data_IF_793981772454
#
_entry.id   IF_793981772454
#
_cell.length_a   1.000
_cell.length_b   1.000
_cell.length_c   1.000
_cell.angle_alpha   90.00
_cell.angle_beta   90.00
_cell.angle_gamma   90.00
#
_symmetry.space_group_name_H-M   'P 1'
#
loop_
_entity.id
_entity.type
_entity.pdbx_description
1 polymer ?
#
# COMPACT_ATOMS: atom_id res chain seq x y z
N UNK A 1 66.82 -40.24 -14.21
CA UNK A 1 65.48 -39.56 -13.79
C UNK A 1 65.55 -38.14 -14.60
N UNK A 2 64.15 -38.21 -15.37
CA UNK A 2 63.99 -36.28 -15.56
C UNK A 2 62.08 -36.64 -16.22
N UNK A 3 61.38 -36.09 -15.48
CA UNK A 3 59.70 -36.40 -15.80
C UNK A 3 59.43 -35.37 -16.71
N UNK A 4 58.44 -35.79 -17.65
CA UNK A 4 57.68 -35.04 -18.88
C UNK A 4 56.79 -34.71 -17.78
N UNK A 5 56.50 -33.09 -18.16
CA UNK A 5 55.57 -32.31 -17.16
C UNK A 5 54.12 -32.14 -18.52
N UNK A 6 52.78 -33.13 -18.28
CA UNK A 6 51.77 -32.99 -19.16
C UNK A 6 50.88 -31.47 -18.78
N UNK A 7 50.56 -30.39 -19.46
CA UNK A 7 50.19 -29.53 -19.35
C UNK A 7 48.46 -29.93 -19.07
N UNK A 8 47.44 -29.52 -18.65
CA UNK A 8 46.43 -29.90 -17.92
C UNK A 8 45.80 -28.54 -18.86
N UNK A 9 45.00 -27.85 -20.13
CA UNK A 9 44.81 -27.05 -20.00
C UNK A 9 43.13 -27.07 -19.88
N UNK A 10 43.01 -26.10 -18.80
CA UNK A 10 41.57 -25.80 -17.92
C UNK A 10 40.84 -24.89 -19.02
N UNK A 11 39.65 -25.22 -19.51
CA UNK A 11 38.91 -24.53 -20.41
C UNK A 11 38.29 -23.63 -19.60
N UNK A 12 38.17 -22.27 -19.38
CA UNK A 12 37.40 -21.72 -18.71
C UNK A 12 35.80 -21.50 -19.28
N UNK A 13 34.67 -22.01 -18.67
CA UNK A 13 33.43 -21.68 -19.24
C UNK A 13 33.35 -20.27 -18.66
N UNK A 14 32.82 -19.59 -19.81
CA UNK A 14 32.31 -18.21 -19.46
C UNK A 14 30.72 -18.48 -19.45
N UNK A 15 30.33 -18.30 -18.51
CA UNK A 15 28.63 -18.38 -18.07
C UNK A 15 28.07 -17.25 -18.14
N UNK A 16 27.36 -16.53 -19.10
CA UNK A 16 26.38 -15.10 -19.12
C UNK A 16 26.03 -14.74 -18.31
N UNK A 17 26.55 -13.57 -17.42
CA UNK A 17 25.51 -12.85 -15.90
C UNK A 17 24.25 -12.04 -16.89
N UNK A 18 23.23 -12.37 -16.64
CA UNK A 18 21.90 -12.52 -16.33
C UNK A 18 21.99 -10.73 -15.92
N UNK A 19 21.55 -9.97 -16.42
CA UNK A 19 21.14 -8.69 -16.73
C UNK A 19 20.00 -8.44 -15.52
N UNK A 20 20.14 -8.49 -14.25
CA UNK A 20 19.07 -8.07 -13.71
C UNK A 20 18.27 -6.59 -13.85
N UNK A 21 16.87 -6.72 -14.77
CA UNK A 21 16.79 -5.21 -15.13
C UNK A 21 16.39 -4.83 -13.64
N UNK A 22 15.77 -3.55 -13.38
CA UNK A 22 15.54 -2.86 -12.31
C UNK A 22 13.81 -3.02 -12.15
N UNK A 23 13.91 -3.66 -11.05
CA UNK A 23 12.25 -4.05 -10.84
C UNK A 23 11.79 -2.15 -10.60
N UNK A 24 10.54 -2.05 -11.26
CA UNK A 24 9.84 -1.03 -10.91
C UNK A 24 9.25 -1.04 -9.03
N UNK A 25 10.17 -0.08 -8.52
CA UNK A 25 10.10 -0.24 -7.05
C UNK A 25 8.89 0.74 -6.70
N UNK A 26 7.93 -0.01 -6.81
CA UNK A 26 6.59 0.43 -6.66
C UNK A 26 6.58 1.11 -4.75
N UNK A 27 6.16 2.80 -4.72
CA UNK A 27 6.06 2.90 -3.37
C UNK A 27 5.00 2.28 -2.58
N UNK A 28 5.80 1.55 -1.41
CA UNK A 28 4.49 1.31 -0.66
C UNK A 28 4.46 2.42 0.64
N UNK A 29 2.94 2.62 0.49
CA UNK A 29 1.79 3.90 0.92
C UNK A 29 1.78 3.26 2.59
N UNK A 30 1.80 3.97 3.19
CA UNK A 30 0.83 3.72 4.62
C UNK A 30 0.48 5.28 5.21
N UNK A 31 -0.86 5.13 6.04
CA UNK A 31 -1.38 5.68 7.20
C UNK A 31 -1.90 5.52 8.37
N UNK A 32 -1.06 6.34 9.27
CA UNK A 32 -2.02 6.62 10.53
C UNK A 32 -3.35 7.10 10.55
N UNK A 33 -4.12 6.18 10.75
CA UNK A 33 -5.53 6.41 10.97
C UNK A 33 -6.27 6.68 11.99
N UNK A 34 -6.79 7.97 12.31
CA UNK A 34 -7.42 7.96 13.85
C UNK A 34 -8.73 8.72 13.75
N UNK A 35 -9.56 8.53 14.74
CA UNK A 35 -11.26 9.07 14.85
C UNK A 35 -10.95 10.64 14.42
N UNK A 36 -10.05 11.10 15.34
CA UNK A 36 -10.15 12.31 15.64
C UNK A 36 -9.77 13.50 13.76
N UNK A 37 -9.25 12.32 13.15
CA UNK A 37 -8.92 12.85 11.85
C UNK A 37 -10.28 13.17 10.88
N UNK A 38 -11.28 12.14 10.70
CA UNK A 38 -12.37 11.96 10.47
C UNK A 38 -12.79 13.57 10.34
N UNK A 39 -13.88 13.87 9.12
CA UNK A 39 -14.67 14.73 9.33
C UNK A 39 -15.96 14.22 8.54
N UNK A 40 -16.97 14.79 9.57
CA UNK A 40 -16.78 14.72 10.67
C UNK A 40 -16.07 14.11 11.69
N UNK A 41 -15.90 14.36 13.21
CA UNK A 41 -15.15 13.63 13.60
C UNK A 41 -16.05 12.46 13.93
N UNK A 42 -14.61 10.96 14.49
CA UNK A 42 -15.09 9.64 14.63
C UNK A 42 -15.06 9.52 16.10
N UNK A 43 -14.89 8.52 16.75
CA UNK A 43 -14.66 8.11 18.21
C UNK A 43 -13.21 8.58 18.42
N UNK A 44 -12.77 9.01 19.50
CA UNK A 44 -11.57 9.92 19.93
C UNK A 44 -10.80 8.68 20.48
N UNK A 45 -11.17 7.25 20.48
CA UNK A 45 -10.47 5.86 20.82
C UNK A 45 -10.67 5.10 19.88
N UNK A 46 -10.69 5.44 18.65
CA UNK A 46 -10.80 4.78 17.37
C UNK A 46 -9.38 4.72 16.92
N UNK A 47 -8.62 3.89 16.34
CA UNK A 47 -6.54 4.40 15.79
C UNK A 47 -6.52 3.01 15.05
N UNK A 48 -5.71 3.48 14.54
CA UNK A 48 -5.10 2.00 13.91
C UNK A 48 -4.17 2.86 12.54
N UNK A 49 -3.75 1.72 11.49
CA UNK A 49 -3.00 2.04 10.78
C UNK A 49 -3.41 1.06 9.29
N UNK A 50 -2.77 1.69 8.62
CA UNK A 50 -2.96 0.99 6.93
C UNK A 50 -1.33 1.36 6.22
N UNK A 51 -1.15 -0.33 5.62
CA UNK A 51 0.22 0.02 4.69
C UNK A 51 -1.11 -0.49 3.60
N UNK A 52 -0.20 0.16 2.47
CA UNK A 52 -0.55 -0.01 0.92
C UNK A 52 0.56 -0.65 0.39
N UNK A 53 0.39 -1.88 -0.53
CA UNK A 53 1.42 -2.30 -1.74
C UNK A 53 0.38 -2.01 -3.02
N UNK A 54 0.98 -0.75 -3.55
CA UNK A 54 0.38 -0.44 -5.23
C UNK A 54 0.82 -0.85 -6.12
N UNK A 55 0.39 -1.24 -7.46
CA UNK A 55 0.71 -1.69 -8.59
C UNK A 55 0.29 -1.23 -9.76
N UNK A 56 0.22 0.07 -10.16
CA UNK A 56 0.19 -0.07 -11.11
C UNK A 56 -0.14 -0.49 -12.49
N UNK A 57 0.69 -0.68 -12.82
CA UNK A 57 1.22 -1.93 -13.95
C UNK A 57 0.16 -2.87 -14.46
N UNK A 58 0.07 -4.16 -13.26
CA UNK A 58 -1.17 -4.85 -13.31
C UNK A 58 -2.41 -4.41 -12.74
N UNK A 59 -2.60 -2.78 -12.28
CA UNK A 59 -3.67 -2.57 -11.91
C UNK A 59 -4.40 -2.98 -10.31
N UNK A 60 -3.26 -3.56 -9.30
CA UNK A 60 -3.49 -4.21 -8.59
C UNK A 60 -3.55 -2.57 -7.10
N UNK A 61 -4.41 -2.97 -5.95
CA UNK A 61 -3.98 -2.26 -4.79
C UNK A 61 -4.22 -3.50 -4.04
N UNK A 62 -3.34 -3.79 -2.38
CA UNK A 62 -3.34 -4.41 -1.81
C UNK A 62 -2.99 -3.82 -0.65
N UNK A 63 -3.83 -3.88 0.97
CA UNK A 63 -3.53 -3.75 2.01
C UNK A 63 -3.67 -4.20 2.90
N UNK A 64 -3.38 -4.03 3.98
CA UNK A 64 -3.17 -4.29 5.29
C UNK A 64 -3.62 -3.61 6.35
N UNK A 65 -4.50 -3.60 7.09
CA UNK A 65 -4.97 -3.05 8.44
C UNK A 65 -4.40 -3.43 9.36
N UNK A 66 -4.61 -2.49 11.08
CA UNK A 66 -4.20 -2.78 11.98
C UNK A 66 -5.37 -1.94 12.99
N UNK A 67 -6.64 -2.67 13.52
CA UNK A 67 -7.25 -1.18 13.80
C UNK A 67 -7.16 -1.56 15.21
N UNK A 68 -7.59 -0.62 16.19
CA UNK A 68 -8.48 -0.71 17.63
C UNK A 68 -8.97 0.11 17.82
N UNK A 69 -10.34 0.15 18.51
CA UNK A 69 -11.55 0.51 19.02
C UNK A 69 -12.49 1.10 17.94
N UNK A 70 -12.33 0.32 16.22
CA UNK A 70 -13.12 0.25 15.64
C UNK A 70 -13.91 -1.30 15.95
N UNK A 71 -14.76 -0.75 15.75
CA UNK A 71 -16.10 -2.31 15.67
C UNK A 71 -16.92 -2.56 14.73
N UNK A 72 -17.15 -3.45 14.20
CA UNK A 72 -17.56 -3.69 13.22
C UNK A 72 -18.31 -3.01 11.85
N UNK A 73 -16.23 -2.83 11.60
CA UNK A 73 -15.89 -2.05 9.90
C UNK A 73 -17.15 -2.44 8.71
N UNK A 74 -17.77 -2.12 8.10
CA UNK A 74 -18.16 -2.38 6.66
C UNK A 74 -17.80 -2.08 5.33
N UNK A 75 -16.78 -1.34 5.47
CA UNK A 75 -16.41 -0.90 4.31
C UNK A 75 -14.71 -0.16 4.10
N UNK A 76 -13.76 -0.17 3.89
CA UNK A 76 -12.79 1.03 3.52
C UNK A 76 -12.35 1.44 2.51
N UNK A 77 -12.05 2.88 1.92
CA UNK A 77 -11.64 3.35 0.69
C UNK A 77 -10.13 4.11 0.46
N UNK A 78 -9.49 4.42 -0.49
CA UNK A 78 -8.86 5.93 -0.68
C UNK A 78 -9.79 6.77 -1.41
N UNK A 79 -10.19 7.85 -0.56
CA UNK A 79 -10.45 8.96 -1.02
C UNK A 79 -9.77 9.80 -1.66
N UNK A 80 -9.87 11.26 -2.48
CA UNK A 80 -9.14 12.12 -3.03
C UNK A 80 -9.43 13.40 -2.12
N UNK A 81 -8.63 13.84 -1.29
CA UNK A 81 -8.61 14.85 -0.35
C UNK A 81 -7.89 15.14 0.67
N UNK A 82 -7.51 16.48 0.64
CA UNK A 82 -5.89 16.81 1.48
C UNK A 82 -6.99 16.43 2.90
N UNK A 83 -5.65 16.42 3.67
CA UNK A 83 -6.00 16.29 5.22
C UNK A 83 -6.89 17.87 5.33
N UNK A 84 -8.28 17.70 6.72
CA UNK A 84 -9.11 18.24 6.81
C UNK A 84 -10.36 18.33 6.27
N UNK A 85 -9.84 18.01 4.59
CA UNK A 85 -11.14 18.18 3.70
C UNK A 85 -11.74 16.97 3.00
N UNK A 86 -13.46 16.27 3.16
CA UNK A 86 -13.60 15.57 2.88
C UNK A 86 -13.74 15.71 1.44
N UNK A 87 -13.50 14.11 0.37
CA UNK A 87 -14.03 14.19 -0.54
C UNK A 87 -14.23 13.13 -1.03
N UNK A 88 -14.36 12.61 -2.47
CA UNK A 88 -15.05 11.51 -3.23
C UNK A 88 -14.50 10.03 -3.09
N UNK A 89 -15.06 9.46 -2.77
CA UNK A 89 -14.18 7.53 -3.51
C UNK A 89 -13.58 8.03 -4.62
N UNK A 90 -12.53 7.54 -4.17
CA UNK A 90 -11.26 7.29 -5.72
C UNK A 90 -11.11 5.83 -5.79
N UNK A 91 -10.69 5.22 -4.71
CA UNK A 91 -10.97 3.76 -4.76
C UNK A 91 -11.36 2.66 -3.81
N UNK A 92 -12.08 1.61 -3.60
CA UNK A 92 -12.76 1.24 -2.87
C UNK A 92 -11.50 0.06 -2.65
N UNK A 93 -12.06 -0.16 -1.56
CA UNK A 93 -10.63 -1.38 -0.64
C UNK A 93 -11.61 -2.71 -0.65
N UNK A 94 -11.89 -2.94 -2.10
CA UNK A 94 -13.00 -4.28 -1.78
C UNK A 94 -14.76 -3.95 -1.84
N UNK A 95 -15.32 -5.06 -1.77
CA UNK A 95 -17.09 -4.91 -1.46
C UNK A 95 -16.93 -4.75 -0.11
N UNK A 96 -16.82 -5.08 0.66
CA UNK A 96 -16.66 -5.15 2.21
C UNK A 96 -15.15 -5.29 2.67
N UNK A 97 -15.41 -4.66 3.91
CA UNK A 97 -13.90 -4.06 4.67
C UNK A 97 -13.33 -5.78 4.93
N UNK A 98 -12.06 -5.83 4.66
CA UNK A 98 -11.49 -6.75 5.07
C UNK A 98 -9.77 -6.28 5.44
N UNK A 99 -9.54 -6.77 6.79
CA UNK A 99 -8.10 -6.44 7.06
C UNK A 99 -6.91 -6.41 6.43
N UNK A 100 -6.93 -7.82 6.03
CA UNK A 100 -6.15 -8.03 4.76
C UNK A 100 -7.09 -8.37 3.65
N UNK A 101 -6.49 -7.59 2.10
CA UNK A 101 -7.00 -7.90 1.12
C UNK A 101 -6.25 -7.25 -0.56
N UNK A 102 -6.71 -7.48 -1.24
CA UNK A 102 -6.77 -6.96 -2.68
C UNK A 102 -7.24 -6.67 -3.55
N UNK A 103 -7.65 -5.61 -4.20
CA UNK A 103 -8.75 -5.29 -5.33
C UNK A 103 -7.52 -4.84 -6.74
N UNK A 104 -8.47 -4.56 -7.90
CA UNK A 104 -8.18 -4.36 -9.44
C UNK A 104 -8.61 -2.75 -9.22
N UNK A 105 -7.62 -1.88 -9.71
CA UNK A 105 -8.18 -0.51 -9.93
C UNK A 105 -7.53 0.46 -11.34
N UNK A 106 -8.01 0.75 -11.70
CA UNK A 106 -7.60 1.99 -13.14
C UNK A 106 -6.47 2.18 -13.01
N UNK A 107 -5.35 1.48 -13.83
CA UNK A 107 -3.73 1.84 -13.91
C UNK A 107 -3.44 3.76 -13.35
N UNK A 108 -4.47 4.68 -14.19
CA UNK A 108 -4.26 6.27 -13.98
C UNK A 108 -4.57 6.31 -12.57
N UNK A 109 -5.78 5.53 -11.99
CA UNK A 109 -6.08 6.26 -10.50
C UNK A 109 -4.86 5.67 -9.39
N UNK A 110 -4.26 4.40 -9.89
CA UNK A 110 -2.97 3.79 -9.06
C UNK A 110 -1.74 5.04 -9.43
N UNK A 111 -1.47 5.32 -10.29
CA UNK A 111 -0.49 6.05 -10.68
C UNK A 111 -1.01 7.58 -9.98
N UNK A 112 -2.04 8.47 -9.62
CA UNK A 112 -2.20 9.25 -9.05
C UNK A 112 -2.55 9.33 -7.49
N UNK A 113 -2.39 8.17 -6.87
CA UNK A 113 -2.11 7.85 -5.89
C UNK A 113 -0.70 8.20 -5.46
N UNK A 114 0.16 6.92 -5.83
CA UNK A 114 1.78 6.77 -6.00
C UNK A 114 2.27 8.22 -6.23
N UNK A 115 1.81 8.97 -7.00
CA UNK A 115 2.60 9.80 -7.57
C UNK A 115 2.06 11.00 -6.75
N UNK A 116 0.83 11.29 -5.90
CA UNK A 116 1.34 12.31 -4.82
C UNK A 116 0.03 11.99 -3.34
N UNK A 117 0.75 11.24 -2.80
CA UNK A 117 -0.01 10.17 -1.56
C UNK A 117 -0.64 11.42 -0.64
N UNK A 118 -0.12 12.05 -0.28
CA UNK A 118 -0.79 13.37 0.33
C UNK A 118 -1.88 13.71 -0.36
N UNK A 119 -2.69 13.89 -0.98
CA UNK A 119 -3.47 14.51 -1.97
C UNK A 119 -5.01 13.63 -1.37
N UNK A 120 -4.67 12.09 -0.80
CA UNK A 120 -4.87 11.09 -0.55
C UNK A 120 -5.16 10.25 0.45
N UNK A 121 -6.36 10.13 0.82
CA UNK A 121 -6.64 9.78 2.72
C UNK A 121 -7.20 8.47 2.37
N UNK A 122 -7.16 7.34 3.24
CA UNK A 122 -7.42 6.36 3.51
C UNK A 122 -8.74 6.42 4.68
N UNK A 123 -10.17 5.83 4.80
CA UNK A 123 -10.92 5.79 6.00
C UNK A 123 -11.83 4.38 5.97
N UNK A 124 -12.35 4.50 7.09
CA UNK A 124 -13.00 2.90 7.01
C UNK A 124 -14.36 3.11 7.48
N UNK A 125 -15.21 2.46 7.57
CA UNK A 125 -16.71 2.90 7.78
C UNK A 125 -17.30 1.59 8.61
N UNK A 126 -18.20 2.49 9.80
CA UNK A 126 -19.12 0.77 9.97
C UNK A 126 -20.28 2.04 9.96
N UNK A 127 -21.59 0.86 10.38
CA UNK A 127 -22.97 1.76 10.60
C UNK A 127 -22.97 2.57 11.40
N UNK A 128 -22.13 2.84 12.72
CA UNK A 128 -22.39 3.83 13.38
C UNK A 128 -21.96 5.11 13.04
N UNK A 129 -20.60 5.03 12.20
CA UNK A 129 -20.04 6.29 11.57
C UNK A 129 -19.82 5.94 10.01
N UNK A 130 -20.98 6.32 9.29
CA UNK A 130 -21.18 5.69 8.43
C UNK A 130 -20.38 6.68 6.92
N UNK A 131 -19.99 8.05 7.86
CA UNK A 131 -18.99 9.21 6.94
C UNK A 131 -17.53 9.35 7.11
N UNK A 132 -16.95 7.85 8.29
CA UNK A 132 -16.27 7.43 8.29
C UNK A 132 -15.66 7.32 10.36
N UNK A 133 -15.40 6.50 10.43
CA UNK A 133 -14.62 6.03 11.60
C UNK A 133 -13.43 6.35 12.32
N UNK A 134 -12.55 6.22 11.35
CA UNK A 134 -10.70 6.54 11.23
C UNK A 134 -10.67 6.85 10.13
N UNK A 135 -9.63 7.68 9.93
CA UNK A 135 -9.18 8.53 8.59
C UNK A 135 -7.52 8.44 8.78
N UNK A 136 -6.73 8.58 7.77
CA UNK A 136 -5.36 8.97 7.80
C UNK A 136 -5.14 9.51 6.36
N UNK A 137 -4.00 10.10 6.50
CA UNK A 137 -3.54 10.74 5.31
C UNK A 137 -2.61 9.50 4.71
N UNK A 138 -2.54 9.70 3.47
CA UNK A 138 -1.46 8.71 2.81
C UNK A 138 0.21 9.33 3.14
N UNK A 139 1.05 8.40 3.17
CA UNK A 139 2.81 8.71 2.70
C UNK A 139 3.17 7.85 2.36
N UNK A 140 4.22 8.55 1.51
CA UNK A 140 5.35 7.71 1.56
C UNK A 140 5.79 6.33 2.70
N UNK A 141 6.13 5.25 2.35
CA UNK A 141 6.42 4.51 3.29
C UNK A 141 6.09 3.60 4.03
N UNK A 142 5.91 2.33 4.68
CA UNK A 142 5.31 1.47 5.67
C UNK A 142 4.80 2.52 7.04
N UNK A 143 3.95 2.07 7.33
CA UNK A 143 3.47 3.09 8.90
C UNK A 143 4.00 2.30 9.71
N UNK A 144 4.05 1.57 10.74
CA UNK A 144 3.79 0.49 11.90
C UNK A 144 2.69 1.44 13.70
N UNK A 145 2.40 0.87 14.13
CA UNK A 145 1.95 1.20 15.29
C UNK A 145 2.66 0.88 16.66
#
# INVERSE_FOLDING_TARGET
MRRLIVCIAAAAVLAPAALALPRAMHPELGATLLGKNEVPKGPPAAHGIVNLNLKSGPGQVCWTFQLAGVSKPFAAHIHKGRAGVSGPVFIALGKTFKAKGCTSAPKKQIEAVESNPNAFYVNVHNAKFPNGIVRGQLVAGMVHM
#
